data_IF_786357073220
#
_entry.id   IF_786357073220
#
_cell.length_a   1.000
_cell.length_b   1.000
_cell.length_c   1.000
_cell.angle_alpha   90.00
_cell.angle_beta   90.00
_cell.angle_gamma   90.00
#
_symmetry.space_group_name_H-M   'P 1'
#
loop_
_entity.id
_entity.type
_entity.pdbx_description
1 polymer ?
#
# COMPACT_ATOMS: atom_id res chain seq x y z
N UNK A 1 21.17 9.23 1.29
CA UNK A 1 20.09 9.93 0.20
C UNK A 1 18.87 8.50 0.81
N UNK A 2 18.06 8.94 1.40
CA UNK A 2 16.52 7.89 1.50
C UNK A 2 16.24 7.08 0.17
N UNK A 3 16.46 6.02 0.34
CA UNK A 3 15.87 4.58 -0.28
C UNK A 3 14.83 4.53 -0.86
N UNK A 4 13.90 4.96 -1.52
CA UNK A 4 12.47 4.09 -1.72
C UNK A 4 12.68 2.42 -1.52
N UNK A 5 11.96 2.05 -0.96
CA UNK A 5 11.75 0.77 -0.63
C UNK A 5 10.82 -0.25 -1.66
N UNK A 6 9.76 0.79 -2.66
CA UNK A 6 9.36 -0.14 -3.69
C UNK A 6 10.47 -0.53 -4.71
N UNK A 7 11.07 0.62 -5.39
CA UNK A 7 12.11 0.54 -6.38
C UNK A 7 13.51 0.16 -5.88
N UNK A 8 13.84 0.32 -4.64
CA UNK A 8 15.13 0.50 -4.05
C UNK A 8 16.28 1.74 -5.00
N UNK A 9 15.82 2.47 -5.56
CA UNK A 9 16.37 3.80 -6.19
C UNK A 9 16.25 4.87 -5.09
N UNK A 10 16.97 5.78 -5.15
CA UNK A 10 17.83 7.37 -4.52
C UNK A 10 16.12 8.13 -4.60
N UNK A 11 15.66 8.42 -3.61
CA UNK A 11 14.56 9.30 -3.61
C UNK A 11 15.43 10.89 -3.57
N UNK A 12 14.99 11.57 -4.37
CA UNK A 12 15.80 12.78 -4.92
C UNK A 12 14.53 14.06 -4.11
N UNK A 13 14.89 14.60 -3.66
CA UNK A 13 13.92 16.01 -2.60
C UNK A 13 13.14 16.38 -4.11
N UNK A 14 12.68 16.45 -5.01
CA UNK A 14 12.03 17.08 -5.97
C UNK A 14 10.63 16.16 -5.81
N UNK A 15 10.91 14.66 -5.79
CA UNK A 15 9.89 13.42 -6.05
C UNK A 15 9.15 12.80 -4.83
N UNK A 16 10.49 13.13 -3.25
CA UNK A 16 10.18 12.68 -1.96
C UNK A 16 8.86 12.76 -1.54
N UNK A 17 8.48 11.98 -1.02
CA UNK A 17 7.25 11.68 -0.50
C UNK A 17 7.31 11.01 1.15
N UNK A 18 7.10 11.24 2.28
CA UNK A 18 7.38 11.01 3.56
C UNK A 18 6.21 10.03 4.20
N UNK A 19 6.40 8.98 4.84
CA UNK A 19 5.05 8.56 4.75
C UNK A 19 5.47 7.09 5.96
N UNK A 20 4.83 6.84 6.52
CA UNK A 20 4.87 5.83 7.85
C UNK A 20 6.59 5.85 8.04
N UNK A 21 7.21 7.16 8.73
CA UNK A 21 8.93 7.04 8.76
C UNK A 21 9.74 7.15 7.76
N UNK A 22 9.60 6.64 6.26
CA UNK A 22 9.95 6.45 5.39
C UNK A 22 9.75 7.25 4.21
N UNK A 23 10.83 7.30 3.34
CA UNK A 23 10.61 8.04 2.39
C UNK A 23 10.86 7.24 0.95
N UNK A 24 9.39 7.69 -0.09
CA UNK A 24 8.90 7.44 -1.65
C UNK A 24 8.99 7.94 -2.76
N UNK A 25 9.14 7.46 -3.35
CA UNK A 25 8.87 8.68 -4.53
C UNK A 25 6.98 8.54 -4.86
N UNK A 26 6.75 9.75 -5.46
CA UNK A 26 4.92 9.94 -6.20
C UNK A 26 4.86 8.76 -6.88
N UNK A 27 5.10 8.15 -7.70
CA UNK A 27 5.08 7.06 -8.47
C UNK A 27 5.44 5.55 -7.92
N UNK A 28 6.03 5.89 -6.68
CA UNK A 28 6.13 4.27 -6.26
C UNK A 28 5.00 4.01 -4.82
N UNK A 29 4.28 5.09 -4.10
CA UNK A 29 3.43 5.36 -3.23
C UNK A 29 2.15 4.92 -3.85
N UNK A 30 2.11 3.46 -4.40
CA UNK A 30 0.86 3.00 -5.37
C UNK A 30 0.65 1.40 -4.14
N UNK A 31 -0.45 1.25 -4.69
CA UNK A 31 -1.05 0.23 -3.92
C UNK A 31 -0.62 -1.03 -4.50
N UNK A 32 0.20 -2.13 -4.04
CA UNK A 32 0.47 -3.28 -4.15
C UNK A 32 -0.69 -3.92 -5.44
N UNK A 33 -1.72 -4.31 -4.15
CA UNK A 33 -2.57 -4.70 -5.21
C UNK A 33 -3.57 -4.22 -6.26
N UNK A 34 -4.57 -3.15 -6.07
CA UNK A 34 -4.85 -2.10 -7.14
C UNK A 34 -4.30 -1.05 -8.11
N UNK A 35 -2.77 -1.30 -7.75
CA UNK A 35 -2.30 -0.65 -8.46
C UNK A 35 -2.26 1.46 -8.47
N UNK A 36 -3.50 1.87 -8.07
CA UNK A 36 -3.95 3.28 -7.61
C UNK A 36 -2.96 3.14 -6.83
N UNK A 37 -2.80 4.78 -7.16
CA UNK A 37 -1.96 5.72 -6.57
C UNK A 37 -2.49 6.35 -4.80
N UNK A 38 -1.66 6.59 -4.06
CA UNK A 38 -1.71 6.39 -2.50
C UNK A 38 -1.37 7.74 -2.39
N UNK A 39 -2.18 8.71 -1.37
CA UNK A 39 -1.94 9.52 -0.99
C UNK A 39 -1.14 9.61 0.20
N UNK A 40 0.24 10.44 0.40
CA UNK A 40 0.99 10.43 1.89
C UNK A 40 0.36 10.75 2.90
N UNK A 41 0.30 9.78 3.99
CA UNK A 41 -0.16 9.67 5.34
C UNK A 41 -2.24 9.01 5.18
N UNK A 42 -2.57 9.06 3.97
CA UNK A 42 -4.12 8.02 3.89
C UNK A 42 -3.88 6.98 3.33
N UNK A 43 -2.63 6.07 3.62
CA UNK A 43 -2.69 4.26 3.26
C UNK A 43 -1.82 3.98 4.15
N UNK A 44 -1.92 2.80 4.05
CA UNK A 44 -1.60 1.35 5.44
C UNK A 44 -0.15 0.28 4.25
N UNK A 45 0.82 0.83 5.01
CA UNK A 45 2.07 -0.51 4.77
C UNK A 45 2.22 -1.59 5.51
N UNK A 46 2.29 -2.32 4.57
CA UNK A 46 2.72 -4.22 5.14
C UNK A 46 3.87 -4.38 4.32
N UNK A 47 4.71 -5.16 4.88
CA UNK A 47 6.30 -5.74 4.59
C UNK A 47 6.80 -4.79 3.59
N UNK A 48 7.04 -3.08 3.88
CA UNK A 48 7.54 -2.19 3.08
C UNK A 48 7.07 -1.95 1.43
N UNK A 49 5.54 -2.67 1.49
CA UNK A 49 4.79 -2.59 0.30
C UNK A 49 3.16 -1.57 0.64
N UNK A 50 3.51 -0.51 0.14
CA UNK A 50 2.00 0.37 0.23
C UNK A 50 0.64 -0.07 -0.40
N UNK A 51 -0.31 -0.19 0.39
CA UNK A 51 -1.90 -0.65 0.48
C UNK A 51 -2.92 0.53 1.12
N UNK A 52 -3.63 0.30 -0.13
CA UNK A 52 -5.05 0.68 0.26
C UNK A 52 -5.50 0.48 1.40
N UNK A 53 -5.83 0.84 2.49
CA UNK A 53 -6.25 0.85 3.66
C UNK A 53 -7.87 0.33 3.92
N UNK A 54 -8.55 0.65 2.97
CA UNK A 54 -9.92 0.00 2.26
C UNK A 54 -10.02 0.23 1.07
N UNK A 55 -10.39 -1.23 0.55
CA UNK A 55 -11.10 -2.40 1.05
C UNK A 55 -9.09 -3.02 0.83
N UNK A 56 -8.64 -3.04 0.33
CA UNK A 56 -6.98 -3.56 0.07
C UNK A 56 -6.50 -4.32 0.99
N UNK A 57 -6.01 -3.50 2.27
CA UNK A 57 -5.25 -3.78 3.35
C UNK A 57 -6.15 -4.57 4.22
N UNK A 58 -7.20 -4.09 4.53
CA UNK A 58 -8.42 -4.83 5.51
C UNK A 58 -8.91 -6.18 4.85
N UNK A 59 -8.77 -6.33 3.57
CA UNK A 59 -8.92 -7.74 3.16
C UNK A 59 -7.87 -8.75 3.15
N UNK A 60 -6.75 -8.28 3.18
CA UNK A 60 -5.57 -8.99 2.88
C UNK A 60 -4.65 -9.38 4.08
N UNK A 61 -4.74 -8.69 5.26
CA UNK A 61 -4.04 -8.32 6.47
C UNK A 61 -5.06 -7.60 7.51
N UNK A 62 -6.29 -7.85 7.48
CA UNK A 62 -6.99 -7.10 8.29
C UNK A 62 -7.73 -8.45 9.34
N UNK A 63 -8.09 -8.64 10.32
CA UNK A 63 -8.75 -9.50 11.02
C UNK A 63 -9.43 -10.29 10.54
N UNK A 64 -9.21 -11.72 9.50
CA UNK A 64 -9.80 -12.58 9.68
C UNK A 64 -10.42 -13.41 10.66
N UNK A 65 -11.64 -13.01 10.95
CA UNK A 65 -12.80 -13.22 12.22
C UNK A 65 -12.86 -14.48 11.82
N UNK A 66 -13.07 -15.70 12.53
CA UNK A 66 -13.24 -17.10 12.46
C UNK A 66 -15.10 -16.97 12.33
N UNK A 67 -14.70 -17.40 10.19
CA UNK A 67 -16.29 -17.72 9.99
C UNK A 67 -16.25 -17.86 8.88
N UNK A 68 -16.18 -19.11 8.71
CA UNK A 68 -16.03 -20.01 7.02
C UNK A 68 -17.42 -19.75 6.59
N UNK A 69 -17.09 -18.56 5.39
CA UNK A 69 -17.60 -19.23 4.46
C UNK A 69 -16.52 -18.35 2.94
N UNK A 70 -16.15 -19.33 2.26
CA UNK A 70 -16.17 -19.08 0.66
C UNK A 70 -17.19 -18.96 0.20
N UNK A 71 -17.27 -17.59 -0.20
CA UNK A 71 -18.82 -17.22 -1.37
C UNK A 71 -17.79 -16.08 -2.28
N UNK A 72 -17.70 -16.97 -3.68
CA UNK A 72 -17.63 -16.48 -4.96
C UNK A 72 -19.01 -15.89 -5.21
N UNK A 73 -19.14 -14.71 -5.17
CA UNK A 73 -20.28 -13.84 -5.80
C UNK A 73 -20.17 -13.16 -6.80
N UNK A 74 -20.08 -14.29 -7.72
CA UNK A 74 -20.55 -14.10 -9.22
C UNK A 74 -21.16 -13.17 -9.09
N UNK A 75 -21.59 -11.46 -9.41
CA UNK A 75 -22.48 -10.93 -9.80
C UNK A 75 -23.26 -11.03 -11.13
N UNK A 76 -24.06 -12.04 -10.57
CA UNK A 76 -25.15 -12.31 -11.52
C UNK A 76 -25.16 -10.76 -12.64
#
# INVERSE_FOLDING_TARGET
>A
MPKCPNCNKEVYFAERVTSLGQDWHRPCLKCERCKKTLSPGSHSEHEGKPYCTKPCYQSLFGPKGYGSVASSHVYR
#
